data_IF_810189003340
#
_entry.id   IF_810189003340
#
_cell.length_a   1.000
_cell.length_b   1.000
_cell.length_c   1.000
_cell.angle_alpha   90.00
_cell.angle_beta   90.00
_cell.angle_gamma   90.00
#
_symmetry.space_group_name_H-M   'P 1'
#
loop_
_entity.id
_entity.type
_entity.pdbx_description
1 polymer ?
#
# COMPACT_ATOMS: atom_id res chain seq x y z
N UNK A 1 19.38 7.27 10.94
CA UNK A 1 17.66 7.90 10.26
C UNK A 1 17.47 8.40 11.64
N UNK A 2 17.30 7.36 12.80
CA UNK A 2 15.98 7.77 14.08
C UNK A 2 16.47 8.79 14.45
N UNK A 3 18.00 8.91 15.44
CA UNK A 3 18.22 9.86 15.89
C UNK A 3 19.67 10.45 15.15
N UNK A 4 19.46 10.75 14.09
CA UNK A 4 20.45 11.93 13.69
C UNK A 4 19.61 13.34 13.67
N UNK A 5 20.26 14.27 14.07
CA UNK A 5 19.64 15.99 13.63
C UNK A 5 19.15 16.22 12.35
N UNK A 6 18.60 16.88 12.46
CA UNK A 6 18.11 17.99 11.30
C UNK A 6 19.18 18.10 10.27
N UNK A 7 19.95 18.52 10.59
CA UNK A 7 20.85 19.16 9.82
C UNK A 7 21.48 17.97 9.15
N UNK A 8 22.23 16.54 9.61
CA UNK A 8 22.50 15.75 8.67
C UNK A 8 21.57 15.08 7.58
N UNK A 9 19.85 14.90 8.62
CA UNK A 9 19.25 14.47 7.67
C UNK A 9 19.15 15.30 6.56
N UNK A 10 19.09 15.92 6.35
CA UNK A 10 19.27 17.53 5.24
C UNK A 10 20.33 17.16 4.27
N UNK A 11 21.56 16.90 4.76
CA UNK A 11 22.61 16.64 3.54
C UNK A 11 22.72 15.07 3.25
N UNK A 12 21.93 14.41 4.33
CA UNK A 12 22.00 12.54 3.44
C UNK A 12 21.32 12.44 2.57
N UNK A 13 20.01 13.33 2.31
CA UNK A 13 18.87 13.21 1.78
C UNK A 13 18.56 14.41 0.54
N UNK A 14 20.35 15.45 0.61
CA UNK A 14 20.29 15.92 -0.48
C UNK A 14 18.54 17.03 -0.70
N UNK A 15 18.20 17.80 0.69
CA UNK A 15 16.83 17.85 0.93
C UNK A 15 16.92 19.31 1.65
N UNK A 16 15.58 20.12 1.24
CA UNK A 16 16.13 21.28 1.49
C UNK A 16 14.49 21.83 2.66
N UNK A 17 14.38 22.90 3.62
CA UNK A 17 13.54 22.98 3.97
C UNK A 17 12.31 23.76 3.41
N UNK A 18 12.83 24.16 2.25
CA UNK A 18 11.78 24.71 1.47
C UNK A 18 10.87 24.02 0.20
N UNK A 19 11.35 22.53 0.48
CA UNK A 19 11.46 21.56 -0.28
C UNK A 19 12.43 21.20 -1.62
N UNK A 20 12.26 19.46 -2.67
CA UNK A 20 12.87 19.96 -3.50
C UNK A 20 12.46 20.59 -4.72
N UNK A 21 13.44 21.21 -5.78
CA UNK A 21 12.97 21.71 -6.67
C UNK A 21 12.90 20.05 -7.91
N UNK A 22 12.05 20.19 -9.20
CA UNK A 22 11.47 19.50 -10.50
C UNK A 22 12.75 18.50 -10.86
N UNK A 23 14.31 19.74 -10.74
CA UNK A 23 15.37 18.40 -11.73
C UNK A 23 16.01 17.73 -10.26
N UNK A 24 15.81 18.36 -9.06
CA UNK A 24 16.02 17.25 -8.03
C UNK A 24 15.37 15.81 -7.72
N UNK A 25 13.96 16.29 -7.77
CA UNK A 25 12.76 15.04 -7.96
C UNK A 25 13.06 14.33 -9.00
N UNK A 26 13.49 14.68 -10.15
CA UNK A 26 13.40 13.77 -11.38
C UNK A 26 14.61 12.64 -11.44
N UNK A 27 16.35 13.81 -10.99
CA UNK A 27 17.16 12.72 -10.47
C UNK A 27 16.66 11.83 -9.56
N UNK A 28 16.44 12.40 -8.29
CA UNK A 28 15.90 11.29 -7.09
C UNK A 28 15.32 10.21 -7.83
N UNK A 29 14.47 10.30 -8.87
CA UNK A 29 13.06 9.26 -9.45
C UNK A 29 13.80 8.10 -10.13
N UNK A 30 14.88 9.13 -11.24
CA UNK A 30 15.84 8.05 -11.69
C UNK A 30 16.59 6.89 -11.15
N UNK A 31 17.27 7.75 -9.76
CA UNK A 31 17.96 6.71 -8.88
C UNK A 31 17.27 5.76 -7.90
N UNK A 32 16.44 6.06 -7.84
CA UNK A 32 15.44 5.52 -6.36
C UNK A 32 14.36 4.45 -7.07
N UNK A 33 13.44 4.91 -8.46
CA UNK A 33 12.44 4.60 -8.83
C UNK A 33 11.04 5.08 -8.30
N UNK A 34 9.87 4.64 -9.05
CA UNK A 34 8.33 4.89 -8.33
C UNK A 34 8.09 4.21 -7.23
N UNK A 35 7.34 5.33 -6.17
CA UNK A 35 6.90 4.75 -5.02
C UNK A 35 5.63 3.65 -5.21
N UNK A 36 5.68 2.19 -5.49
CA UNK A 36 5.03 1.38 -6.18
C UNK A 36 5.51 0.37 -5.64
N UNK A 37 4.78 -0.15 -3.98
CA UNK A 37 4.54 -1.45 -3.96
C UNK A 37 4.37 -2.64 -5.07
N UNK A 38 5.39 -3.46 -5.33
CA UNK A 38 5.27 -4.64 -6.12
C UNK A 38 4.07 -5.16 -6.33
N UNK A 39 3.78 -5.09 -7.28
CA UNK A 39 2.24 -5.43 -7.37
C UNK A 39 1.84 -6.90 -7.05
N UNK A 40 1.51 -7.71 -6.63
CA UNK A 40 1.43 -8.76 -6.23
C UNK A 40 1.15 -9.39 -7.61
N UNK A 41 2.22 -10.26 -8.09
CA UNK A 41 1.81 -10.60 -9.76
C UNK A 41 0.64 -11.28 -9.69
N UNK A 42 -0.50 -11.02 -10.59
CA UNK A 42 -1.69 -11.22 -10.22
C UNK A 42 -1.33 -12.88 -10.63
N UNK A 43 -1.56 -13.83 -9.46
CA UNK A 43 -1.58 -15.35 -9.90
C UNK A 43 -1.87 -15.61 -11.21
N UNK A 44 -1.24 -16.31 -12.06
CA UNK A 44 -1.20 -17.12 -13.17
C UNK A 44 -2.65 -17.63 -13.07
N UNK A 45 -3.26 -17.36 -14.61
CA UNK A 45 -4.63 -17.51 -14.74
C UNK A 45 -4.77 -19.49 -14.53
N UNK A 46 -3.70 -20.01 -14.58
CA UNK A 46 -3.92 -21.28 -14.07
C UNK A 46 -4.39 -21.50 -13.03
N UNK A 47 -3.49 -20.85 -11.80
CA UNK A 47 -3.47 -20.82 -10.41
C UNK A 47 -5.08 -20.37 -9.73
N UNK A 48 -5.59 -19.21 -10.69
CA UNK A 48 -6.46 -18.98 -10.13
C UNK A 48 -7.75 -20.01 -10.90
N UNK A 49 -7.73 -20.63 -11.94
CA UNK A 49 -8.34 -21.94 -12.35
C UNK A 49 -8.49 -23.34 -11.42
N UNK A 50 -7.11 -23.53 -10.99
CA UNK A 50 -6.95 -24.43 -9.88
C UNK A 50 -7.82 -23.99 -8.56
N UNK A 51 -7.63 -22.82 -8.37
CA UNK A 51 -8.62 -22.11 -6.79
C UNK A 51 -10.15 -22.44 -6.82
N UNK A 52 -10.48 -22.19 -7.94
CA UNK A 52 -11.85 -21.65 -8.53
C UNK A 52 -12.54 -23.58 -8.79
N UNK A 53 -11.21 -24.29 -9.31
CA UNK A 53 -11.91 -25.98 -9.07
C UNK A 53 -11.73 -26.41 -7.99
N UNK A 54 -10.97 -25.81 -7.24
CA UNK A 54 -11.09 -26.50 -6.06
C UNK A 54 -12.26 -25.83 -4.61
N UNK A 55 -13.64 -26.07 -5.56
CA UNK A 55 -14.47 -25.42 -4.91
C UNK A 55 -15.06 -26.68 -4.44
N UNK A 56 -16.13 -26.89 -3.48
CA UNK A 56 -16.39 -28.48 -3.09
C UNK A 56 -17.75 -28.74 -3.96
N UNK A 57 -18.04 -27.49 -4.50
CA UNK A 57 -19.10 -28.06 -5.12
C UNK A 57 -19.03 -28.50 -6.69
N UNK A 58 -17.56 -28.19 -7.31
CA UNK A 58 -16.97 -28.64 -8.50
C UNK A 58 -16.66 -29.94 -8.16
N UNK A 59 -15.64 -29.99 -7.56
CA UNK A 59 -15.22 -31.49 -6.68
C UNK A 59 -16.44 -32.88 -6.07
N UNK A 60 -17.72 -31.95 -5.74
CA UNK A 60 -18.38 -32.91 -6.02
C UNK A 60 -19.49 -33.41 -7.25
N UNK A 61 -19.47 -32.35 -8.43
CA UNK A 61 -19.99 -32.83 -9.94
C UNK A 61 -18.76 -33.76 -10.30
N UNK A 62 -17.78 -33.21 -10.55
CA UNK A 62 -16.82 -33.94 -10.68
C UNK A 62 -17.33 -35.86 -10.43
N UNK A 63 -17.43 -35.89 -9.33
CA UNK A 63 -17.24 -37.35 -8.66
C UNK A 63 -18.92 -37.67 -9.39
N UNK A 64 -20.05 -37.00 -9.50
CA UNK A 64 -21.33 -37.53 -10.05
C UNK A 64 -21.26 -37.39 -11.59
N UNK A 65 -20.65 -36.71 -12.32
CA UNK A 65 -20.33 -36.94 -13.51
C UNK A 65 -19.49 -38.36 -13.95
N UNK A 66 -18.33 -38.80 -12.80
CA UNK A 66 -17.15 -40.28 -12.82
C UNK A 66 -18.81 -41.21 -12.96
N UNK A 67 -19.67 -40.81 -12.05
CA UNK A 67 -20.44 -42.59 -11.57
C UNK A 67 -21.53 -42.18 -12.75
N UNK A 68 -22.14 -41.41 -13.57
CA UNK A 68 -23.01 -41.10 -14.42
C UNK A 68 -22.07 -41.73 -15.47
N UNK A 69 -20.92 -41.38 -15.73
CA UNK A 69 -20.23 -42.11 -16.80
C UNK A 69 -19.86 -43.69 -17.03
N UNK A 70 -19.55 -44.32 -15.60
CA UNK A 70 -19.81 -45.86 -15.07
C UNK A 70 -21.19 -46.42 -15.29
N UNK A 71 -21.96 -45.82 -15.64
CA UNK A 71 -23.86 -46.40 -15.49
C UNK A 71 -24.05 -46.26 -16.96
N UNK A 72 -23.31 -45.69 -18.01
CA UNK A 72 -23.34 -45.77 -19.62
C UNK A 72 -24.92 -44.84 -19.75
N UNK A 73 -25.34 -44.07 -19.27
CA UNK A 73 -26.16 -43.04 -20.01
C UNK A 73 -24.97 -41.90 -19.74
N UNK A 74 -25.24 -42.03 -21.61
CA UNK A 74 -24.55 -41.30 -21.96
C UNK A 74 -25.77 -39.55 -21.57
N UNK A 75 -27.22 -39.51 -21.64
CA UNK A 75 -27.80 -38.40 -21.52
C UNK A 75 -27.65 -37.44 -20.36
N UNK A 76 -27.59 -39.03 -19.35
CA UNK A 76 -27.40 -38.06 -17.78
C UNK A 76 -26.34 -37.27 -17.79
N UNK A 77 -25.26 -38.20 -18.07
CA UNK A 77 -24.41 -37.95 -18.22
C UNK A 77 -23.68 -36.49 -18.47
N UNK A 78 -24.65 -36.32 -20.13
CA UNK A 78 -24.49 -34.61 -20.67
C UNK A 78 -25.06 -34.10 -20.16
N UNK A 79 -26.48 -34.16 -19.62
CA UNK A 79 -26.86 -33.03 -18.87
C UNK A 79 -26.14 -32.43 -17.28
N UNK A 80 -25.73 -33.65 -16.49
CA UNK A 80 -24.63 -33.25 -15.40
C UNK A 80 -23.62 -32.45 -16.01
N UNK A 81 -22.59 -32.72 -17.09
CA UNK A 81 -21.60 -32.03 -17.64
C UNK A 81 -21.72 -30.74 -17.75
N UNK A 82 -23.27 -30.24 -18.72
CA UNK A 82 -23.70 -28.99 -18.78
C UNK A 82 -24.19 -28.00 -17.46
N UNK A 83 -24.63 -28.91 -16.80
CA UNK A 83 -25.03 -27.85 -15.00
C UNK A 83 -23.67 -27.70 -14.46
N UNK A 84 -22.28 -28.93 -14.23
CA UNK A 84 -21.11 -28.27 -14.38
C UNK A 84 -21.08 -26.86 -14.95
N UNK A 85 -20.53 -26.86 -16.27
CA UNK A 85 -19.82 -26.12 -16.78
C UNK A 85 -20.61 -24.59 -16.53
N UNK A 86 -22.13 -24.65 -16.50
CA UNK A 86 -22.63 -23.29 -16.22
C UNK A 86 -22.44 -22.96 -14.90
N UNK A 87 -22.45 -23.55 -13.64
CA UNK A 87 -22.14 -23.07 -12.49
C UNK A 87 -20.68 -23.20 -12.25
N UNK A 88 -20.04 -23.81 -12.86
CA UNK A 88 -18.52 -22.85 -12.84
C UNK A 88 -18.59 -21.91 -13.60
N UNK A 89 -18.49 -21.56 -14.84
CA UNK A 89 -18.61 -20.06 -15.73
C UNK A 89 -19.68 -19.36 -14.27
N UNK A 90 -20.65 -19.88 -14.25
CA UNK A 90 -21.05 -18.51 -13.11
C UNK A 90 -20.39 -18.38 -11.56
N UNK A 91 -19.63 -19.50 -11.23
CA UNK A 91 -18.79 -18.78 -10.01
C UNK A 91 -17.53 -18.28 -10.30
N UNK A 92 -17.32 -18.21 -11.77
CA UNK A 92 -15.82 -17.72 -12.43
C UNK A 92 -16.29 -16.65 -12.46
N UNK A 93 -17.23 -15.82 -13.30
CA UNK A 93 -17.95 -14.83 -13.16
C UNK A 93 -18.21 -14.32 -12.36
N UNK A 94 -18.56 -14.63 -10.76
CA UNK A 94 -18.97 -14.13 -9.84
C UNK A 94 -17.70 -13.29 -8.88
N UNK A 95 -16.44 -14.67 -8.61
CA UNK A 95 -15.26 -14.27 -8.27
C UNK A 95 -15.03 -13.18 -9.04
N UNK A 96 -14.48 -13.09 -10.14
CA UNK A 96 -13.82 -11.84 -11.17
C UNK A 96 -14.50 -10.33 -10.55
N UNK A 97 -15.83 -10.40 -10.37
CA UNK A 97 -16.46 -9.52 -10.39
C UNK A 97 -16.42 -8.89 -8.79
N UNK A 98 -16.11 -9.36 -8.04
CA UNK A 98 -16.45 -9.60 -6.90
C UNK A 98 -14.84 -9.06 -6.32
N UNK A 99 -13.91 -9.28 -7.05
CA UNK A 99 -12.51 -9.30 -6.61
C UNK A 99 -12.17 -7.95 -7.45
N UNK A 100 -12.53 -7.60 -8.77
CA UNK A 100 -12.52 -5.96 -9.52
C UNK A 100 -13.29 -5.05 -8.56
N UNK A 101 -14.20 -5.24 -7.48
CA UNK A 101 -14.91 -4.11 -7.12
C UNK A 101 -14.32 -3.64 -5.84
N UNK A 102 -13.79 -4.94 -5.12
CA UNK A 102 -12.68 -4.32 -4.14
C UNK A 102 -11.37 -3.83 -3.98
N UNK A 103 -10.83 -4.34 -5.52
CA UNK A 103 -9.33 -3.72 -5.87
C UNK A 103 -9.87 -2.16 -6.33
N UNK A 104 -11.09 -1.76 -6.86
CA UNK A 104 -11.05 -0.50 -7.18
C UNK A 104 -11.67 0.25 -5.93
N UNK A 105 -12.02 -0.18 -5.24
CA UNK A 105 -12.58 0.33 -3.51
C UNK A 105 -11.14 1.06 -3.20
N UNK A 106 -10.25 0.28 -3.22
CA UNK A 106 -8.88 0.30 -2.49
C UNK A 106 -8.09 1.37 -3.22
N UNK A 107 -7.77 1.36 -4.89
CA UNK A 107 -7.71 2.59 -5.36
C UNK A 107 -7.91 3.81 -5.29
N UNK A 108 -9.12 3.79 -4.97
CA UNK A 108 -10.41 5.14 -4.62
C UNK A 108 -9.64 5.81 -3.47
N UNK A 109 -9.04 5.17 -2.13
CA UNK A 109 -8.96 5.90 -1.10
C UNK A 109 -7.65 6.25 -0.49
N UNK A 110 -6.61 6.15 -1.47
CA UNK A 110 -5.41 6.64 -0.28
C UNK A 110 -4.43 6.74 -1.72
N UNK A 111 -4.51 7.53 -2.71
CA UNK A 111 -3.32 7.52 -3.78
C UNK A 111 -2.89 9.00 -3.95
N UNK A 112 -3.35 10.16 -3.22
CA UNK A 112 -2.70 11.34 -3.17
C UNK A 112 -1.67 11.43 -1.75
N UNK A 113 -0.88 12.44 -1.82
CA UNK A 113 -0.13 13.24 -0.84
C UNK A 113 0.15 14.20 -0.81
N UNK A 114 0.14 15.29 -0.10
CA UNK A 114 0.42 16.61 -0.07
C UNK A 114 1.84 16.82 0.51
N UNK A 115 2.73 17.11 -0.45
CA UNK A 115 4.41 17.42 -0.80
C UNK A 115 4.96 18.83 -0.94
N UNK A 116 5.86 19.17 -0.06
CA UNK A 116 6.30 20.37 -0.36
C UNK A 116 7.43 20.86 -1.58
N UNK A 117 7.31 21.19 -2.36
CA UNK A 117 7.90 21.90 -3.63
C UNK A 117 7.70 22.94 -3.99
N UNK A 118 9.50 22.91 -4.74
CA UNK A 118 9.19 24.47 -5.08
C UNK A 118 9.02 24.30 -7.01
N UNK A 119 8.44 25.25 -6.65
CA UNK A 119 6.82 25.78 -8.40
C UNK A 119 7.47 26.47 -8.96
N UNK A 120 8.84 27.19 -9.13
CA UNK A 120 8.76 28.28 -9.52
C UNK A 120 10.48 28.64 -9.89
N UNK A 121 11.24 29.12 -10.75
CA UNK A 121 12.68 29.04 -11.03
C UNK A 121 12.73 30.33 -9.95
N UNK A 122 12.19 30.71 -9.68
CA UNK A 122 12.16 32.25 -8.52
C UNK A 122 12.39 31.74 -6.95
N UNK A 123 12.12 30.09 -7.19
CA UNK A 123 12.36 29.50 -5.42
C UNK A 123 11.05 29.86 -4.78
N UNK A 124 9.87 29.96 -5.32
CA UNK A 124 8.70 29.70 -4.99
C UNK A 124 8.51 28.77 -4.10
N UNK A 125 8.13 28.07 -2.73
CA UNK A 125 7.62 27.06 -2.50
C UNK A 125 6.43 26.85 -2.00
N UNK A 126 5.55 25.85 -2.62
CA UNK A 126 4.10 25.51 -2.11
C UNK A 126 3.72 24.48 -1.51
N UNK A 127 2.31 24.16 -1.38
CA UNK A 127 1.95 22.71 -0.85
C UNK A 127 1.30 22.38 -2.44
N UNK A 128 1.45 21.36 -2.76
CA UNK A 128 1.11 20.62 -3.86
C UNK A 128 0.29 18.68 -3.67
N UNK A 129 -0.73 18.61 -4.44
CA UNK A 129 -0.91 17.39 -4.51
C UNK A 129 -0.34 16.26 -5.52
N UNK A 130 0.30 15.58 -5.03
CA UNK A 130 0.53 14.88 -5.83
C UNK A 130 0.11 12.80 -5.82
N UNK A 131 0.39 12.17 -6.75
CA UNK A 131 -0.05 10.78 -6.69
C UNK A 131 1.19 10.15 -5.77
N UNK A 132 0.85 9.46 -4.52
CA UNK A 132 1.37 8.36 -3.73
C UNK A 132 3.00 8.12 -4.41
N UNK A 133 2.46 7.17 -5.92
CA UNK A 133 3.86 6.50 -6.86
C UNK A 133 4.96 7.57 -7.08
N UNK A 134 4.14 8.97 -6.89
CA UNK A 134 4.94 9.76 -7.47
C UNK A 134 6.30 10.58 -6.54
N UNK A 135 5.92 9.93 -5.25
CA UNK A 135 6.76 10.39 -4.45
C UNK A 135 8.29 9.85 -3.83
N UNK A 136 9.17 10.74 -4.03
CA UNK A 136 10.69 10.27 -3.68
C UNK A 136 11.05 10.75 -2.51
N UNK A 137 12.51 9.79 -1.74
CA UNK A 137 13.37 10.25 -1.49
C UNK A 137 13.70 11.50 -0.88
N UNK A 138 13.62 11.95 -0.02
CA UNK A 138 14.17 13.52 0.40
C UNK A 138 12.56 14.67 0.42
N UNK A 139 11.54 14.11 -0.19
CA UNK A 139 9.98 14.95 -0.51
C UNK A 139 9.97 15.14 0.98
N UNK A 140 9.25 16.29 1.84
CA UNK A 140 8.34 16.96 2.43
C UNK A 140 7.35 16.38 2.42
N UNK A 141 6.43 15.94 3.45
CA UNK A 141 5.17 15.92 3.13
C UNK A 141 3.84 16.43 4.47
N UNK A 142 3.03 16.58 4.26
CA UNK A 142 1.82 17.18 5.15
C UNK A 142 1.18 15.85 5.67
N UNK A 143 0.75 15.63 7.39
CA UNK A 143 -0.02 14.80 7.19
C UNK A 143 -1.15 15.16 8.36
N UNK A 144 -2.21 14.88 7.86
CA UNK A 144 -3.57 15.15 9.10
C UNK A 144 -4.01 13.61 9.66
N UNK A 145 -5.30 13.58 10.70
CA UNK A 145 -5.84 13.06 11.22
C UNK A 145 -6.63 12.13 9.98
N UNK A 146 -6.72 10.70 9.74
CA UNK A 146 -7.59 10.36 8.60
C UNK A 146 -6.45 10.14 7.77
N UNK A 147 -5.33 10.28 7.07
CA UNK A 147 -4.28 9.60 6.22
C UNK A 147 -3.61 8.93 6.69
N UNK A 148 -3.71 7.88 5.14
CA UNK A 148 -2.71 6.85 5.15
C UNK A 148 -1.30 7.25 5.12
N UNK A 149 -0.30 6.82 5.54
CA UNK A 149 0.86 7.20 5.39
C UNK A 149 1.29 6.22 4.33
N UNK A 150 2.08 7.07 3.29
CA UNK A 150 2.20 7.00 1.62
C UNK A 150 3.55 6.11 1.57
N UNK A 151 4.56 6.63 2.36
CA UNK A 151 5.73 6.20 2.22
C UNK A 151 6.50 5.47 3.74
N UNK A 152 7.92 5.27 3.88
CA UNK A 152 8.72 5.30 5.44
C UNK A 152 9.18 6.62 5.00
N UNK A 153 9.09 7.56 6.57
CA UNK A 153 8.45 8.69 7.04
C UNK A 153 9.60 9.23 7.99
N UNK A 154 10.35 10.27 8.25
CA UNK A 154 10.95 10.86 9.48
C UNK A 154 10.39 12.35 9.78
N UNK A 155 9.73 12.28 11.05
CA UNK A 155 8.93 13.26 11.22
C UNK A 155 9.70 14.05 11.72
N UNK A 156 9.33 15.50 10.91
CA UNK A 156 10.58 16.67 11.48
C UNK A 156 9.50 17.66 12.20
N UNK A 157 8.34 17.69 12.15
CA UNK A 157 7.14 18.32 13.18
C UNK A 157 6.16 17.83 13.72
N UNK A 158 5.69 17.33 15.13
CA UNK A 158 4.34 16.76 15.29
C UNK A 158 3.94 17.21 16.33
N UNK A 159 2.16 17.63 16.22
CA UNK A 159 1.30 18.28 16.71
C UNK A 159 0.23 17.10 17.39
N UNK A 160 0.42 16.25 18.70
CA UNK A 160 -0.64 15.53 19.31
C UNK A 160 -0.73 14.43 17.92
N UNK A 161 0.30 13.74 17.43
CA UNK A 161 0.33 12.92 16.21
C UNK A 161 0.25 11.77 16.94
N UNK A 162 -0.87 11.01 16.61
CA UNK A 162 -0.99 9.27 16.74
C UNK A 162 -1.16 8.54 15.86
N UNK A 163 -0.46 7.31 15.96
CA UNK A 163 -0.42 6.94 14.44
C UNK A 163 -0.97 5.34 14.87
N UNK A 164 -1.65 4.69 14.25
CA UNK A 164 -2.45 3.41 14.59
C UNK A 164 -1.12 2.47 13.73
N UNK A 165 -0.85 1.54 14.76
CA UNK A 165 0.53 0.50 13.75
C UNK A 165 -0.24 -0.58 14.10
N UNK A 166 -1.40 -0.80 14.03
CA UNK A 166 -2.19 -2.01 14.44
C UNK A 166 -1.65 -3.11 13.06
N UNK A 167 -1.02 -2.80 11.79
CA UNK A 167 -0.88 -3.52 10.62
C UNK A 167 0.73 -4.28 10.71
N UNK A 168 1.32 -3.76 11.75
CA UNK A 168 2.58 -4.10 11.67
C UNK A 168 3.01 -4.62 13.11
N UNK A 169 2.70 -3.98 14.57
CA UNK A 169 2.72 -4.45 15.47
C UNK A 169 1.81 -5.63 15.91
N UNK A 170 0.52 -5.48 15.51
CA UNK A 170 -0.52 -6.02 16.11
C UNK A 170 -1.24 -5.61 17.07
N UNK A 171 -0.46 -3.84 18.06
CA UNK A 171 -1.11 -3.64 18.63
C UNK A 171 -2.32 -2.75 18.36
N UNK A 172 -3.22 -2.64 18.87
CA UNK A 172 -4.72 -1.79 18.81
C UNK A 172 -4.51 -0.72 19.31
N UNK A 173 -3.30 -0.10 20.20
CA UNK A 173 -3.27 1.09 20.91
C UNK A 173 -2.68 2.33 20.30
N UNK A 174 -3.40 3.58 19.69
CA UNK A 174 -2.15 4.56 18.83
C UNK A 174 -1.10 4.82 19.59
N UNK A 175 0.48 4.79 18.53
CA UNK A 175 1.18 5.55 18.86
C UNK A 175 1.82 6.84 18.99
N UNK A 176 1.94 7.46 20.38
CA UNK A 176 2.52 8.90 19.67
C UNK A 176 3.54 9.31 19.10
N UNK A 177 3.74 10.02 18.13
CA UNK A 177 4.60 10.37 17.25
C UNK A 177 5.09 11.74 18.02
N UNK A 178 6.55 11.85 17.27
CA UNK A 178 7.21 13.28 18.04
C UNK A 178 8.95 13.52 17.20
N UNK A 179 8.75 15.08 17.04
CA UNK A 179 10.04 14.72 16.25
C UNK A 179 11.43 14.47 16.57
N UNK A 180 11.75 14.84 17.85
CA UNK A 180 12.98 14.78 18.50
C UNK A 180 12.56 13.02 19.44
N UNK A 181 13.58 12.16 19.32
CA UNK A 181 13.60 10.81 19.59
C UNK A 181 13.41 11.48 21.54
N UNK A 182 12.10 10.71 21.72
CA UNK A 182 12.55 10.64 23.87
C UNK A 182 13.20 9.81 24.18
N UNK A 183 13.39 9.19 23.51
CA UNK A 183 14.46 7.66 24.27
C UNK A 183 15.58 7.19 22.68
N UNK A 184 16.64 7.93 22.98
CA UNK A 184 18.06 7.50 22.13
C UNK A 184 18.26 5.60 22.38
N UNK A 185 17.95 5.30 23.15
CA UNK A 185 18.38 3.72 23.60
C UNK A 185 17.31 2.46 23.10
N UNK A 186 16.09 3.12 22.81
CA UNK A 186 15.33 1.70 21.93
C UNK A 186 16.03 1.25 20.13
N UNK A 187 16.57 0.36 20.18
CA UNK A 187 17.52 -0.07 19.40
C UNK A 187 16.18 -0.76 18.25
N UNK A 188 15.15 -0.90 18.34
CA UNK A 188 13.91 -1.52 17.39
C UNK A 188 13.30 -0.24 16.64
N UNK A 189 13.48 -0.27 15.20
CA UNK A 189 13.10 0.69 14.75
C UNK A 189 11.74 1.13 14.63
N UNK A 190 10.60 0.04 14.75
CA UNK A 190 9.02 0.16 15.22
C UNK A 190 8.76 1.38 16.45
N UNK A 191 9.63 1.06 17.61
CA UNK A 191 9.24 1.35 18.41
C UNK A 191 9.96 3.00 18.42
N UNK A 192 10.40 3.51 17.55
CA UNK A 192 11.01 5.41 17.41
C UNK A 192 9.54 5.87 16.96
N UNK A 193 9.62 6.44 17.91
CA UNK A 193 8.97 7.90 18.08
C UNK A 193 9.10 8.89 16.62
N UNK A 194 10.01 8.93 16.22
CA UNK A 194 10.59 9.33 15.06
C UNK A 194 9.82 9.36 13.75
N UNK A 195 10.18 7.83 13.91
CA UNK A 195 9.46 7.00 12.34
C UNK A 195 7.98 6.23 12.01
N UNK A 196 7.60 7.07 11.17
CA UNK A 196 6.50 6.18 10.43
C UNK A 196 6.81 5.23 9.18
N UNK A 197 5.37 4.47 9.70
CA UNK A 197 5.87 3.74 8.17
C UNK A 197 4.80 3.44 7.67
N UNK A 198 5.25 3.04 6.09
CA UNK A 198 4.22 3.37 5.01
C UNK A 198 2.84 1.77 5.03
N UNK A 199 1.72 2.37 4.91
CA UNK A 199 0.35 1.00 5.22
C UNK A 199 0.16 1.24 6.72
N UNK A 200 0.35 2.26 7.59
CA UNK A 200 -0.29 2.69 9.01
C UNK A 200 -1.14 4.05 8.63
N UNK A 201 -1.98 4.58 9.62
CA UNK A 201 -3.32 5.08 9.62
C UNK A 201 -2.69 6.34 10.53
N UNK A 202 -2.86 7.62 10.41
CA UNK A 202 -2.90 8.82 11.54
C UNK A 202 -4.23 8.77 11.86
N UNK A 203 -4.11 8.49 13.31
CA UNK A 203 -5.69 8.35 14.32
C UNK A 203 -6.27 10.05 14.50
N UNK A 204 -4.83 10.94 15.11
CA UNK A 204 -5.00 12.03 15.68
C UNK A 204 -3.77 13.21 15.06
N UNK A 205 -4.08 14.41 14.95
CA UNK A 205 -2.72 15.19 15.42
C UNK A 205 -2.52 15.96 13.22
N UNK A 206 -1.32 16.51 13.18
CA UNK A 206 -1.01 17.03 12.25
C UNK A 206 0.69 16.86 12.48
N UNK A 207 1.18 16.43 11.42
CA UNK A 207 2.59 16.33 11.08
C UNK A 207 2.86 17.03 10.27
N UNK A 208 4.63 17.28 9.74
CA UNK A 208 5.44 17.66 8.38
C UNK A 208 6.38 16.53 8.62
N UNK A 209 7.02 15.83 7.63
CA UNK A 209 7.58 14.17 7.62
C UNK A 209 8.22 14.55 6.83
N UNK A 210 9.81 14.03 6.47
CA UNK A 210 10.65 13.92 5.14
C UNK A 210 10.15 12.25 5.01
N UNK A 211 10.47 12.14 3.60
CA UNK A 211 10.18 10.75 3.10
C UNK A 211 11.82 10.03 2.47
N UNK A 212 11.74 8.69 3.78
CA UNK A 212 13.67 8.55 4.01
C UNK A 212 13.45 7.70 3.32
N UNK A 213 12.75 6.75 2.82
CA UNK A 213 12.65 5.13 2.10
C UNK A 213 11.19 4.68 0.77
N UNK A 214 10.99 5.26 0.01
CA UNK A 214 9.96 4.61 -0.96
C UNK A 214 10.33 3.38 -1.74
N UNK A 215 9.18 2.46 -2.13
CA UNK A 215 8.99 1.01 -2.22
C UNK A 215 7.81 0.56 -3.19
#
# INVERSE_FOLDING_TARGET
MAVMPEEELWKTFDTHPEGLNLAEVESAREQHGENKLPAQQPSPWWVHLWVCYRNPFNILLTILGAISYATEDLFAAGVIALMVAISTLLNFIQEARSTKAADALKAMVSNTATVLRVINDKGENGWLEIPIDQLVPGDIIKLAAGDMIPADLRILQARDLFVAQASLTGESLPVEKAATTRQPEHSNPLECDTLCFMGTTVVSGTAQAMVIATG
#
